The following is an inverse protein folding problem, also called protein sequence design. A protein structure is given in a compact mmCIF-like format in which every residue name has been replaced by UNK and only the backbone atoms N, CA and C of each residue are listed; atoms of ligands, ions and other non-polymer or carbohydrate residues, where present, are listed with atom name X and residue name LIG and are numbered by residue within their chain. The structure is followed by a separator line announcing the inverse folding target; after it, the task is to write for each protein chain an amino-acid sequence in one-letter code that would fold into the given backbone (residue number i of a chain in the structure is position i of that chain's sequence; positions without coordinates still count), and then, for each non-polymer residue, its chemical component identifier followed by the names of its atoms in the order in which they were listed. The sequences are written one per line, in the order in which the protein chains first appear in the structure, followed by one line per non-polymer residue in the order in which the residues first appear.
data_IF_462609080037
#
_entry.id   IF_462609080037
#
_cell.length_a   1.000
_cell.length_b   1.000
_cell.length_c   1.000
_cell.angle_alpha   90.00
_cell.angle_beta   90.00
_cell.angle_gamma   90.00
#
_symmetry.space_group_name_H-M   'P 1'
#
loop_
_entity.id
_entity.type
_entity.pdbx_description
1 polymer ?
#
# COMPACT_ATOMS: atom_id res chain seq x y z
N UNK A 1 27.72 2.63 -2.04
CA UNK A 1 28.20 1.50 -0.96
C UNK A 1 27.02 0.60 -0.68
N UNK A 2 26.45 -0.36 -1.16
CA UNK A 2 25.41 -0.81 -0.49
C UNK A 2 25.94 -1.12 0.88
N UNK A 3 25.06 -1.03 1.74
CA UNK A 3 25.19 -1.66 2.84
C UNK A 3 24.74 -3.20 2.26
N UNK A 4 26.00 -3.88 2.79
CA UNK A 4 25.18 -5.29 2.53
C UNK A 4 23.83 -5.57 3.24
N UNK A 5 22.46 -4.80 3.06
CA UNK A 5 21.42 -5.52 3.86
C UNK A 5 21.35 -7.26 3.96
N UNK A 6 20.87 -7.38 5.31
CA UNK A 6 21.08 -8.95 5.43
C UNK A 6 19.92 -9.35 4.40
N UNK A 7 20.18 -10.47 4.36
CA UNK A 7 19.13 -11.39 2.74
C UNK A 7 17.99 -11.51 3.64
N UNK A 8 18.24 -12.15 4.63
CA UNK A 8 16.64 -12.65 5.86
C UNK A 8 16.13 -11.29 5.49
N UNK A 9 16.32 -9.74 6.06
CA UNK A 9 15.50 -8.41 5.94
C UNK A 9 14.78 -8.49 4.75
N UNK A 10 16.15 -8.38 3.45
CA UNK A 10 15.46 -8.43 1.85
C UNK A 10 14.74 -8.98 1.71
N UNK A 11 14.74 -10.22 1.71
CA UNK A 11 14.07 -11.57 1.25
C UNK A 11 12.32 -11.20 2.07
N UNK A 12 12.34 -10.71 3.60
CA UNK A 12 11.19 -10.64 4.11
C UNK A 12 10.27 -9.57 3.99
N UNK A 13 11.37 -7.99 3.34
CA UNK A 13 10.59 -6.90 2.96
C UNK A 13 9.63 -7.42 1.22
N UNK A 14 10.70 -8.33 0.49
CA UNK A 14 10.04 -8.72 -0.97
C UNK A 14 9.36 -9.44 -0.60
N UNK A 15 8.73 -9.85 0.32
CA UNK A 15 7.71 -11.05 0.89
C UNK A 15 6.45 -9.95 1.32
N UNK A 16 7.07 -8.71 1.80
CA UNK A 16 5.34 -8.08 2.74
C UNK A 16 5.18 -7.26 1.09
N UNK A 17 6.58 -6.49 0.34
CA UNK A 17 5.31 -5.91 -0.95
C UNK A 17 4.28 -6.98 -1.59
N UNK A 18 5.14 -8.09 -1.89
CA UNK A 18 4.51 -8.90 -3.04
C UNK A 18 3.49 -9.87 -1.99
N UNK A 19 2.84 -9.99 -0.63
CA UNK A 19 1.53 -9.70 0.08
C UNK A 19 1.79 -11.08 0.99
N UNK A 20 2.96 -11.33 0.77
CA UNK A 20 3.38 -13.03 1.35
C UNK A 20 3.69 -12.81 3.03
N UNK A 21 2.27 -12.39 3.65
CA UNK A 21 2.88 -12.15 4.91
C UNK A 21 2.82 -12.62 6.15
N UNK A 22 2.17 -14.30 5.53
CA UNK A 22 1.91 -15.44 6.95
C UNK A 22 3.41 -16.39 6.89
N UNK A 23 3.90 -16.10 5.20
CA UNK A 23 5.61 -16.84 4.93
C UNK A 23 6.56 -16.01 5.64
N UNK A 24 6.64 -14.25 5.79
CA UNK A 24 7.47 -13.50 6.67
C UNK A 24 7.19 -13.61 8.13
N UNK A 25 6.21 -13.66 8.57
CA UNK A 25 5.86 -14.21 9.47
C UNK A 25 6.66 -15.03 10.29
N UNK A 26 6.50 -16.48 9.60
CA UNK A 26 6.78 -17.63 9.84
C UNK A 26 8.57 -17.70 9.87
N UNK A 27 8.96 -17.03 9.02
CA UNK A 27 10.48 -16.76 9.02
C UNK A 27 10.89 -16.25 9.85
N UNK A 28 10.53 -14.72 10.13
CA UNK A 28 10.65 -13.64 11.38
C UNK A 28 10.57 -14.55 12.53
N UNK A 29 9.35 -14.89 13.57
CA UNK A 29 9.22 -15.18 14.39
C UNK A 29 10.09 -17.14 15.01
N UNK A 30 10.56 -17.46 13.46
CA UNK A 30 11.68 -18.62 14.36
C UNK A 30 12.78 -18.63 15.19
N UNK A 31 12.88 -19.07 16.01
CA UNK A 31 13.72 -19.57 16.82
C UNK A 31 15.33 -19.25 16.45
N UNK A 32 15.67 -19.05 15.00
CA UNK A 32 16.76 -18.80 14.63
C UNK A 32 17.52 -17.18 14.51
N UNK A 33 15.78 -16.40 13.71
CA UNK A 33 16.19 -15.55 14.04
C UNK A 33 16.85 -14.65 15.03
N UNK A 34 15.68 -14.77 16.10
CA UNK A 34 16.67 -14.18 17.50
C UNK A 34 17.67 -14.75 18.14
N UNK A 35 18.39 -15.86 17.52
CA UNK A 35 19.61 -16.40 17.93
C UNK A 35 21.07 -15.17 17.17
N UNK A 36 20.46 -15.03 15.73
CA UNK A 36 21.18 -14.52 14.54
C UNK A 36 21.65 -12.99 15.43
N UNK A 37 23.06 -13.00 15.76
CA UNK A 37 23.66 -11.75 16.49
C UNK A 37 24.07 -10.82 14.93
N UNK A 38 23.98 -10.96 14.17
CA UNK A 38 24.27 -10.15 13.39
C UNK A 38 22.81 -9.30 12.73
N UNK A 39 21.72 -9.23 13.04
CA UNK A 39 20.68 -8.89 12.92
C UNK A 39 20.06 -7.40 13.97
N UNK A 40 19.67 -6.60 13.30
CA UNK A 40 19.19 -5.44 13.75
C UNK A 40 17.24 -5.90 14.56
N UNK A 41 17.46 -6.55 15.75
CA UNK A 41 16.44 -6.33 15.98
C UNK A 41 14.93 -5.77 16.24
N UNK A 42 14.67 -4.82 16.08
CA UNK A 42 14.47 -3.68 15.90
C UNK A 42 13.36 -3.84 14.78
N UNK A 43 14.18 -3.63 13.40
CA UNK A 43 13.89 -3.81 11.99
C UNK A 43 13.21 -4.92 11.96
N UNK A 44 13.56 -6.29 12.80
CA UNK A 44 13.01 -7.17 12.55
C UNK A 44 11.45 -7.41 12.97
N UNK A 45 11.10 -6.70 14.45
CA UNK A 45 10.40 -6.42 15.13
C UNK A 45 9.05 -5.56 14.51
N UNK A 46 9.59 -4.25 13.68
CA UNK A 46 9.51 -3.33 12.65
C UNK A 46 8.81 -4.28 11.70
N UNK A 47 8.98 -5.01 10.65
CA UNK A 47 8.59 -6.02 9.65
C UNK A 47 7.23 -6.99 9.66
N UNK A 48 7.70 -7.80 11.13
CA UNK A 48 6.66 -8.27 12.12
C UNK A 48 5.48 -7.57 11.85
N UNK A 49 5.61 -6.44 12.70
CA UNK A 49 4.24 -5.62 13.05
C UNK A 49 3.36 -5.19 11.83
N UNK A 50 4.41 -5.00 10.67
CA UNK A 50 3.72 -4.44 9.45
C UNK A 50 3.37 -5.61 8.86
N UNK A 51 3.76 -6.97 8.91
CA UNK A 51 3.41 -8.36 8.22
C UNK A 51 1.55 -8.38 9.02
N UNK A 52 1.63 -8.21 10.76
CA UNK A 52 0.23 -8.25 11.29
C UNK A 52 -1.13 -6.83 11.06
N UNK A 53 -0.21 -6.05 10.54
CA UNK A 53 -1.15 -4.61 10.58
C UNK A 53 -1.67 -4.73 8.96
N UNK A 54 -1.09 -6.06 8.24
CA UNK A 54 -1.35 -6.19 6.95
C UNK A 54 -2.18 -7.41 6.81
N UNK A 55 -2.72 -8.36 8.20
CA UNK A 55 -3.54 -8.88 8.49
C UNK A 55 -4.38 -8.20 8.93
N UNK A 56 -4.91 -7.32 9.53
CA UNK A 56 -5.89 -6.99 10.24
C UNK A 56 -5.54 -7.43 11.52
N UNK A 57 -4.33 -8.10 12.13
CA UNK A 57 -4.05 -8.12 13.70
C UNK A 57 -3.20 -6.61 14.35
N UNK A 58 -4.06 -5.67 14.34
CA UNK A 58 -3.89 -4.82 15.48
C UNK A 58 -3.31 -4.80 16.66
N UNK A 59 -3.70 -5.67 17.53
CA UNK A 59 -3.43 -6.02 18.89
C UNK A 59 -2.22 -7.02 18.88
N UNK A 60 -1.91 -8.10 18.04
CA UNK A 60 -0.32 -8.67 17.39
C UNK A 60 0.51 -7.36 17.37
N UNK A 61 0.19 -6.53 16.53
CA UNK A 61 1.17 -5.10 15.73
C UNK A 61 1.90 -4.05 16.79
N UNK A 62 0.59 -4.00 17.96
CA UNK A 62 0.89 -3.05 19.36
C UNK A 62 1.65 -4.05 20.17
N UNK A 63 1.47 -5.58 20.24
CA UNK A 63 2.67 -6.14 21.43
C UNK A 63 4.00 -6.57 20.95
N UNK A 64 4.04 -5.82 19.34
CA UNK A 64 5.94 -6.21 19.09
C UNK A 64 6.45 -4.70 19.17
N UNK A 65 5.63 -4.00 18.92
CA UNK A 65 6.30 -2.35 18.89
C UNK A 65 6.16 -2.38 20.07
N UNK A 66 5.75 -2.74 21.52
CA UNK A 66 5.84 -2.61 22.72
C UNK A 66 7.01 -2.91 23.43
N UNK A 67 7.99 -4.11 22.23
CA UNK A 67 9.20 -4.85 22.62
C UNK A 67 10.29 -4.05 22.41
N UNK A 68 10.02 -3.00 21.60
CA UNK A 68 11.28 -2.20 20.95
C UNK A 68 11.55 -1.08 22.27
N UNK A 69 12.67 -0.52 22.49
CA UNK A 69 13.06 0.80 23.31
C UNK A 69 12.35 1.92 23.37
N UNK A 70 11.18 2.53 24.47
CA UNK A 70 10.61 3.32 24.36
C UNK A 70 10.99 4.58 24.23
N UNK A 71 12.15 4.45 24.60
CA UNK A 71 13.32 5.90 24.53
C UNK A 71 13.38 6.35 22.97
N UNK A 72 13.48 5.57 21.94
CA UNK A 72 13.35 5.37 20.86
C UNK A 72 12.15 6.11 19.35
N UNK A 73 13.16 6.82 18.69
CA UNK A 73 11.68 7.71 18.05
C UNK A 73 11.25 6.98 16.73
N UNK A 74 11.89 5.62 17.33
CA UNK A 74 11.31 4.68 15.93
C UNK A 74 10.05 3.37 16.74
N UNK A 75 10.31 3.76 17.63
CA UNK A 75 9.15 2.97 18.87
C UNK A 75 8.05 3.36 18.49
N UNK A 76 8.04 5.24 18.33
CA UNK A 76 7.04 6.28 18.72
C UNK A 76 6.32 6.11 17.23
N UNK A 77 7.39 6.62 16.22
CA UNK A 77 6.67 6.16 14.69
C UNK A 77 6.07 4.87 14.27
N UNK A 78 6.46 3.88 15.08
CA UNK A 78 5.83 2.77 15.00
C UNK A 78 4.57 2.41 15.42
N UNK A 79 4.34 3.16 16.88
CA UNK A 79 3.08 3.29 17.84
C UNK A 79 2.01 4.46 16.85
N UNK A 80 2.78 5.41 16.22
CA UNK A 80 1.67 6.03 15.79
C UNK A 80 1.13 5.32 14.08
N UNK A 81 2.03 4.56 13.26
CA UNK A 81 1.12 3.89 12.45
C UNK A 81 0.20 2.72 12.59
N UNK A 82 0.68 1.80 13.46
CA UNK A 82 -0.16 1.35 14.59
C UNK A 82 -1.37 1.56 14.97
N UNK A 83 -2.06 2.72 15.34
CA UNK A 83 -3.01 3.91 15.87
C UNK A 83 -3.49 4.05 14.48
N UNK A 84 -2.85 4.71 13.69
CA UNK A 84 -3.50 4.98 12.19
C UNK A 84 -4.31 3.96 11.55
N UNK A 85 -3.75 2.69 11.91
CA UNK A 85 -4.33 1.79 11.20
C UNK A 85 -5.56 1.76 12.01
N UNK A 86 -5.15 1.45 13.39
CA UNK A 86 -6.83 1.28 14.13
C UNK A 86 -8.09 1.87 13.88
N UNK A 87 -7.36 3.43 13.50
CA UNK A 87 -8.25 4.26 13.27
C UNK A 87 -9.01 4.07 11.80
N UNK A 88 -8.55 3.72 10.70
CA UNK A 88 -9.07 3.03 9.68
C UNK A 88 -9.86 2.04 9.57
N UNK A 89 -9.85 1.09 10.40
CA UNK A 89 -10.65 -0.48 10.93
C UNK A 89 -11.44 0.19 11.79
N UNK A 90 -11.56 0.93 12.66
CA UNK A 90 -12.67 1.71 12.98
C UNK A 90 -13.88 2.63 12.34
N UNK A 91 -13.45 2.93 11.05
CA UNK A 91 -14.21 3.85 10.01
C UNK A 91 -13.85 5.56 10.45
N UNK A 92 -13.17 6.07 9.85
CA UNK A 92 -12.25 6.65 10.39
C UNK A 92 -13.31 7.92 9.30
N UNK A 93 -13.05 9.58 9.63
CA UNK A 93 -13.98 10.20 9.24
C UNK A 93 -13.78 10.16 7.64
N UNK A 94 -14.70 10.56 6.61
CA UNK A 94 -14.40 10.65 5.50
C UNK A 94 -14.17 12.15 4.90
N UNK A 95 -13.15 12.74 3.89
CA UNK A 95 -11.92 12.10 3.99
C UNK A 95 -10.91 11.95 4.87
N UNK A 96 -10.40 11.19 5.03
CA UNK A 96 -9.34 10.59 6.72
C UNK A 96 -8.75 11.80 6.84
N UNK A 97 -7.65 12.72 6.51
CA UNK A 97 -6.98 13.81 6.08
C UNK A 97 -8.02 14.39 7.45
N UNK A 98 -9.26 14.36 7.11
CA UNK A 98 -10.36 15.35 8.25
C UNK A 98 -10.31 14.99 9.63
N UNK A 99 -10.49 13.73 9.43
CA UNK A 99 -9.99 12.78 11.08
C UNK A 99 -9.23 13.68 12.18
N UNK A 100 -10.04 13.92 13.20
CA UNK A 100 -9.23 14.78 14.38
C UNK A 100 -7.92 13.73 15.21
N UNK A 101 -8.18 12.63 14.81
CA UNK A 101 -7.15 11.30 15.65
C UNK A 101 -6.22 11.26 14.52
N UNK A 102 -6.37 11.49 13.33
CA UNK A 102 -5.52 11.48 12.07
C UNK A 102 -4.41 11.91 12.01
N UNK A 103 -5.37 13.77 12.25
CA UNK A 103 -4.43 14.78 12.28
C UNK A 103 -3.69 14.89 13.44
N UNK A 104 -3.85 14.24 14.71
CA UNK A 104 -2.68 14.40 15.82
C UNK A 104 -1.80 13.44 15.59
N UNK A 105 -1.82 12.31 14.73
CA UNK A 105 -0.98 11.28 14.28
C UNK A 105 0.15 11.97 13.24
N UNK A 106 -0.36 12.68 12.58
CA UNK A 106 -0.08 13.27 11.32
C UNK A 106 1.07 14.21 12.19
N UNK A 107 0.36 15.17 12.85
CA UNK A 107 1.68 16.38 13.74
C UNK A 107 2.59 16.05 14.63
N UNK A 108 2.23 14.40 15.24
CA UNK A 108 3.77 13.68 15.87
C UNK A 108 4.80 13.63 15.24
N UNK A 109 3.89 13.08 14.24
CA UNK A 109 5.33 12.17 13.10
C UNK A 109 5.72 13.39 12.24
N UNK A 110 5.50 14.50 12.20
CA UNK A 110 6.08 15.66 11.95
C UNK A 110 7.23 16.08 13.43
N UNK A 111 6.71 16.26 14.27
CA UNK A 111 7.40 16.63 15.36
C UNK A 111 8.82 15.62 15.51
N UNK A 112 8.48 14.46 15.20
CA UNK A 112 9.27 13.14 15.08
C UNK A 112 10.22 13.30 13.95
N UNK A 113 10.09 13.73 12.76
CA UNK A 113 10.35 14.28 11.63
C UNK A 113 11.18 15.36 11.84
N UNK A 114 11.44 16.62 12.62
CA UNK A 114 12.39 17.38 12.81
C UNK A 114 13.13 17.05 13.37
N UNK A 115 13.69 15.87 13.91
CA UNK A 115 14.96 15.50 14.62
C UNK A 115 15.79 14.99 13.64
N UNK A 116 16.33 15.35 13.15
CA UNK A 116 17.45 15.21 11.93
C UNK A 116 17.90 14.42 12.03
N UNK A 117 18.40 13.49 13.09
CA UNK A 117 19.27 12.13 13.33
C UNK A 117 18.22 11.16 12.95
N UNK A 118 16.83 11.83 12.87
CA UNK A 118 15.96 10.74 12.09
C UNK A 118 16.01 9.99 10.97
N UNK A 119 16.41 11.17 9.88
CA UNK A 119 16.99 11.00 8.58
C UNK A 119 18.03 9.83 8.40
N UNK A 120 19.12 9.61 9.19
CA UNK A 120 19.97 8.51 9.13
C UNK A 120 19.46 7.03 9.38
N UNK A 121 18.21 7.04 9.45
CA UNK A 121 17.62 5.72 10.00
C UNK A 121 16.58 5.69 8.77
N UNK A 122 16.78 4.54 8.15
CA UNK A 122 15.63 3.88 6.48
C UNK A 122 14.71 3.81 7.24
N UNK A 123 14.73 2.82 8.57
CA UNK A 123 13.53 2.22 8.59
C UNK A 123 12.16 3.36 9.64
N UNK A 124 12.78 4.43 10.07
CA UNK A 124 11.72 5.35 10.44
C UNK A 124 11.12 6.19 8.94
N UNK A 125 12.22 6.49 7.98
CA UNK A 125 11.67 7.12 7.17
C UNK A 125 10.37 6.19 6.33
N UNK A 126 10.49 4.91 5.96
CA UNK A 126 9.64 4.21 5.37
C UNK A 126 8.23 4.26 5.89
N UNK A 127 8.56 4.35 7.79
CA UNK A 127 7.41 4.48 8.53
C UNK A 127 6.42 5.70 8.33
N UNK A 128 7.14 6.82 8.92
CA UNK A 128 6.82 7.82 8.33
C UNK A 128 5.94 8.24 7.19
N UNK A 129 6.08 8.11 5.62
CA UNK A 129 6.18 7.85 4.94
C UNK A 129 5.05 7.48 4.35
N UNK A 130 4.89 5.87 5.53
CA UNK A 130 3.46 5.55 5.45
C UNK A 130 2.72 6.18 6.00
N UNK A 131 2.90 6.36 7.05
CA UNK A 131 1.67 7.35 8.13
C UNK A 131 1.23 8.78 7.28
N UNK A 132 1.85 9.41 6.50
CA UNK A 132 1.90 10.27 5.62
C UNK A 132 0.28 10.19 4.65
N UNK A 133 1.36 9.09 3.53
CA UNK A 133 0.36 8.55 2.80
C UNK A 133 -0.51 8.07 2.78
N UNK A 134 -1.00 7.22 3.82
CA UNK A 134 -2.07 6.66 4.33
C UNK A 134 -3.35 8.02 5.19
N UNK A 135 -2.50 8.72 5.29
CA UNK A 135 -3.43 9.90 5.72
C UNK A 135 -3.61 10.68 5.00
N UNK A 136 -3.45 10.65 3.38
CA UNK A 136 -3.30 11.57 2.19
C UNK A 136 -2.41 12.94 2.58
N UNK A 137 -1.42 12.88 3.21
CA UNK A 137 -0.23 14.07 3.53
C UNK A 137 0.97 13.80 2.41
N UNK A 138 0.69 13.58 1.06
CA UNK A 138 1.46 13.24 0.09
C UNK A 138 2.65 14.57 0.26
N UNK A 139 2.54 15.41 -0.08
CA UNK A 139 3.73 16.60 0.28
C UNK A 139 4.61 16.19 1.58
N UNK A 140 4.08 15.95 2.17
CA UNK A 140 4.79 15.80 3.39
C UNK A 140 5.62 14.60 3.48
N UNK A 141 5.36 13.53 2.52
CA UNK A 141 5.62 12.32 2.63
C UNK A 141 6.66 12.56 1.46
N UNK A 142 6.34 13.36 0.20
CA UNK A 142 8.06 13.58 -0.85
C UNK A 142 8.65 14.50 -0.40
N UNK A 143 8.28 15.30 1.01
CA UNK A 143 9.47 16.35 1.24
C UNK A 143 10.52 15.52 2.12
N UNK A 144 9.64 14.14 3.07
CA UNK A 144 10.65 13.07 3.92
C UNK A 144 11.81 12.73 3.15
N UNK A 145 11.32 12.34 1.76
CA UNK A 145 11.25 11.20 0.59
C UNK A 145 13.08 12.08 0.13
N UNK A 146 12.60 13.32 -0.46
CA UNK A 146 14.10 14.32 -0.73
C UNK A 146 14.71 14.55 -0.06
N UNK A 147 14.54 15.52 1.47
CA UNK A 147 15.39 15.21 2.42
C UNK A 147 16.32 13.72 2.63
N UNK A 148 16.15 12.41 2.71
CA UNK A 148 16.54 11.23 2.89
C UNK A 148 17.18 11.07 1.34
N UNK A 149 16.80 11.22 0.38
CA UNK A 149 17.50 11.01 -0.53
C UNK A 149 18.51 12.20 -1.18
N UNK A 150 18.98 13.07 -0.26
CA UNK A 150 20.36 13.91 0.05
C UNK A 150 21.17 13.26 0.54
N UNK A 151 20.26 12.80 1.58
CA UNK A 151 21.47 12.03 2.93
C UNK A 151 22.14 10.88 3.01
N UNK A 152 21.66 9.83 2.15
CA UNK A 152 21.48 8.47 2.53
C UNK A 152 21.66 7.69 1.32
N UNK A 153 21.85 6.53 1.25
CA UNK A 153 21.63 5.36 0.28
C UNK A 153 20.08 5.11 -0.21
N UNK A 154 20.01 5.71 -1.69
CA UNK A 154 18.56 5.24 -1.76
C UNK A 154 18.29 3.75 -1.93
N UNK A 155 17.41 3.84 -1.23
CA UNK A 155 16.40 1.96 -0.99
C UNK A 155 15.50 2.15 -1.60
N UNK A 156 15.11 0.53 -2.20
CA UNK A 156 13.87 0.44 -3.34
C UNK A 156 12.97 0.51 -2.22
N UNK A 157 12.74 0.21 -1.27
CA UNK A 157 11.38 0.86 -0.10
C UNK A 157 10.69 2.02 -0.62
N UNK A 158 11.56 2.97 -0.49
CA UNK A 158 11.92 4.71 -0.19
C UNK A 158 11.23 4.95 -1.78
N UNK A 159 12.03 4.22 -3.15
CA UNK A 159 11.48 4.44 -4.43
C UNK A 159 10.33 4.22 -4.60
N UNK A 160 9.96 2.77 -3.86
CA UNK A 160 8.66 1.91 -3.98
C UNK A 160 7.57 3.04 -4.01
N UNK A 161 7.63 3.42 -2.52
CA UNK A 161 6.94 4.89 -1.82
C UNK A 161 6.27 5.78 -2.83
N UNK A 162 7.81 6.18 -3.43
CA UNK A 162 7.97 7.50 -3.96
C UNK A 162 7.13 7.12 -5.53
N UNK A 163 7.26 6.43 -5.91
CA UNK A 163 6.70 6.20 -7.28
C UNK A 163 5.36 6.04 -7.11
N UNK A 164 4.51 5.48 -6.09
CA UNK A 164 3.21 5.07 -5.85
C UNK A 164 2.62 6.28 -5.18
N UNK A 165 3.38 7.65 -4.25
CA UNK A 165 3.21 8.65 -4.03
C UNK A 165 2.80 9.53 -5.27
N UNK A 166 3.72 9.41 -6.34
CA UNK A 166 3.64 9.89 -7.69
C UNK A 166 2.11 9.98 -8.30
N UNK A 167 1.78 8.33 -8.58
CA UNK A 167 0.91 7.73 -9.05
C UNK A 167 -0.47 8.42 -8.44
N UNK A 168 -0.44 8.44 -7.02
CA UNK A 168 -1.25 8.74 -6.27
C UNK A 168 -1.89 10.60 -6.26
N UNK A 169 -1.03 11.43 -6.97
CA UNK A 169 -0.89 12.51 -7.17
C UNK A 169 -1.37 12.99 -8.74
N UNK A 170 -1.52 11.96 -9.60
CA UNK A 170 -1.54 11.72 -10.93
C UNK A 170 -0.68 12.36 -11.68
N UNK A 171 0.63 12.33 -11.24
CA UNK A 171 2.02 12.40 -12.30
C UNK A 171 2.48 11.67 -12.23
N UNK A 172 1.96 10.77 -13.43
CA UNK A 172 2.76 9.23 -13.75
C UNK A 172 4.12 9.99 -15.00
N UNK A 173 4.27 10.76 -15.32
CA UNK A 173 5.56 11.87 -15.74
C UNK A 173 6.75 11.37 -14.58
N UNK A 174 6.20 11.90 -13.44
CA UNK A 174 7.35 12.08 -12.58
C UNK A 174 7.93 9.99 -11.96
N UNK A 175 6.51 9.42 -12.15
CA UNK A 175 7.14 8.30 -11.78
C UNK A 175 7.75 7.34 -12.95
N UNK A 176 7.55 8.12 -13.83
CA UNK A 176 8.18 7.75 -15.34
C UNK A 176 9.73 7.85 -15.02
N UNK A 177 9.93 9.39 -14.43
CA UNK A 177 11.61 9.85 -14.59
C UNK A 177 11.80 8.78 -13.86
N UNK A 178 11.59 8.97 -12.30
CA UNK A 178 11.96 8.04 -10.94
C UNK A 178 12.19 6.39 -11.62
N UNK A 179 11.25 5.82 -12.05
CA UNK A 179 11.86 4.49 -12.83
C UNK A 179 12.80 4.25 -13.93
N UNK A 180 13.18 5.48 -14.49
CA UNK A 180 14.22 4.95 -15.60
C UNK A 180 14.97 5.36 -14.85
N UNK A 181 15.96 6.35 -13.89
CA UNK A 181 16.48 6.87 -12.80
C UNK A 181 17.08 5.67 -11.89
N UNK A 182 16.28 5.23 -11.94
CA UNK A 182 16.24 4.27 -10.53
C UNK A 182 16.86 2.42 -11.06
N UNK A 183 16.44 2.42 -12.33
CA UNK A 183 16.55 1.30 -12.80
C UNK A 183 17.73 0.74 -13.10
N UNK A 184 19.19 1.33 -13.53
CA UNK A 184 20.61 0.59 -13.03
C UNK A 184 20.89 0.41 -11.39
N UNK A 185 19.85 0.93 -10.43
CA UNK A 185 19.77 0.08 -8.92
C UNK A 185 19.56 -0.76 -8.76
N UNK A 186 18.23 -1.03 -9.40
CA UNK A 186 17.17 -2.28 -9.01
C UNK A 186 16.06 -2.94 -9.84
N UNK A 187 16.86 -2.80 -11.10
CA UNK A 187 16.51 -3.86 -12.11
C UNK A 187 16.24 -5.36 -11.54
N UNK A 188 17.04 -5.67 -11.04
CA UNK A 188 17.20 -7.10 -10.23
C UNK A 188 16.34 -7.29 -9.31
N UNK A 189 15.66 -6.44 -8.94
CA UNK A 189 14.75 -6.09 -7.59
C UNK A 189 13.40 -6.54 -8.09
N UNK A 190 12.73 -7.25 -7.49
CA UNK A 190 11.49 -7.95 -7.64
C UNK A 190 10.26 -6.32 -7.23
N UNK A 191 10.97 -5.63 -6.23
CA UNK A 191 10.40 -4.35 -5.73
C UNK A 191 10.06 -3.56 -6.72
N UNK A 192 10.90 -3.11 -7.77
CA UNK A 192 11.44 -2.16 -9.11
C UNK A 192 10.23 -2.73 -9.69
N UNK A 193 9.84 -4.18 -10.32
CA UNK A 193 9.09 -4.55 -11.30
C UNK A 193 7.73 -4.72 -10.54
N UNK A 194 7.66 -4.49 -9.43
CA UNK A 194 6.22 -4.09 -8.67
C UNK A 194 5.85 -2.52 -9.15
N UNK A 195 6.72 -2.16 -8.88
CA UNK A 195 6.21 -0.38 -9.18
C UNK A 195 6.39 0.03 -10.66
N UNK A 196 7.11 -0.56 -11.89
CA UNK A 196 7.40 -0.26 -12.87
C UNK A 196 5.55 -0.77 -13.18
N UNK A 197 5.20 -1.76 -13.06
CA UNK A 197 3.77 -2.96 -13.42
C UNK A 197 2.70 -1.77 -12.86
N UNK A 198 2.93 -1.38 -11.51
CA UNK A 198 1.80 0.11 -11.39
C UNK A 198 1.76 1.49 -12.05
N UNK A 199 2.94 1.66 -12.98
CA UNK A 199 3.08 2.42 -13.48
C UNK A 199 2.56 2.63 -14.89
N UNK A 200 2.67 1.10 -15.50
CA UNK A 200 2.46 0.97 -16.41
C UNK A 200 0.59 0.72 -16.63
N UNK A 201 -0.09 0.39 -15.43
CA UNK A 201 -1.33 0.97 -15.05
C UNK A 201 -2.10 1.79 -15.76
N UNK A 202 -1.04 3.09 -14.76
CA UNK A 202 -1.21 4.39 -15.39
C UNK A 202 -1.09 4.95 -16.21
N UNK A 203 -0.84 4.25 -17.11
CA UNK A 203 -0.48 4.67 -18.96
C UNK A 203 -1.89 4.87 -19.87
N UNK A 204 -2.79 4.98 -19.52
CA UNK A 204 -4.11 5.03 -20.18
C UNK A 204 -4.33 3.61 -20.71
N UNK A 205 -3.71 2.92 -20.64
CA UNK A 205 -4.44 1.46 -21.26
C UNK A 205 -2.93 1.45 -22.28
N UNK A 206 -1.74 2.15 -22.95
CA UNK A 206 -0.62 1.95 -23.33
C UNK A 206 -0.13 0.39 -22.99
N UNK A 207 0.39 -0.11 -21.89
CA UNK A 207 1.03 -1.56 -21.23
C UNK A 207 0.29 -2.44 -20.70
N UNK A 208 -1.00 -2.40 -20.49
CA UNK A 208 -1.67 -3.49 -19.35
C UNK A 208 -1.14 -4.67 -19.50
N UNK A 209 -0.98 -5.28 -20.65
CA UNK A 209 -0.07 -6.29 -20.97
C UNK A 209 1.30 -6.86 -20.36
N UNK A 210 1.96 -5.49 -20.37
CA UNK A 210 3.21 -5.91 -19.93
C UNK A 210 3.43 -5.96 -18.19
N UNK A 211 2.21 -5.00 -17.60
CA UNK A 211 1.41 -4.93 -16.15
C UNK A 211 1.10 -6.66 -15.68
N UNK A 212 0.64 -6.95 -16.49
CA UNK A 212 0.03 -8.72 -16.21
C UNK A 212 1.24 -9.71 -16.20
N UNK A 213 1.65 -9.63 -17.29
CA UNK A 213 3.10 -10.34 -17.27
C UNK A 213 3.97 -10.74 -15.89
N UNK A 214 4.16 -9.11 -15.73
CA UNK A 214 5.14 -8.75 -14.66
C UNK A 214 4.97 -9.25 -13.48
N UNK A 215 3.18 -9.02 -12.96
CA UNK A 215 2.78 -9.43 -11.98
C UNK A 215 2.75 -10.64 -11.64
N UNK A 216 2.24 -11.71 -12.92
CA UNK A 216 2.25 -13.08 -13.57
C UNK A 216 4.25 -13.92 -12.97
N UNK A 217 4.74 -13.41 -13.61
CA UNK A 217 6.00 -13.38 -13.41
C UNK A 217 7.17 -13.48 -11.69
N UNK A 218 6.11 -12.43 -10.93
CA UNK A 218 6.63 -11.87 -9.76
C UNK A 218 5.57 -13.05 -8.58
N UNK A 219 4.62 -13.76 -9.41
CA UNK A 219 4.04 -14.72 -8.80
C UNK A 219 4.34 -16.02 -9.06
N UNK A 220 5.23 -16.38 -9.62
CA UNK A 220 5.96 -17.36 -10.00
C UNK A 220 7.08 -17.92 -9.37
N UNK A 221 7.57 -16.52 -9.70
CA UNK A 221 9.14 -16.70 -9.04
C UNK A 221 9.56 -16.69 -7.48
N UNK A 222 8.07 -16.41 -6.77
CA UNK A 222 7.74 -16.07 -5.43
C UNK A 222 7.38 -17.49 -4.68
N UNK A 223 7.19 -18.14 -5.45
CA UNK A 223 6.62 -19.58 -5.05
C UNK A 223 4.99 -20.24 -4.53
N UNK A 224 4.55 -18.82 -4.70
CA UNK A 224 3.22 -18.61 -4.35
C UNK A 224 2.42 -17.30 -4.71
N UNK A 225 1.38 -17.44 -6.01
CA UNK A 225 0.72 -16.13 -6.13
C UNK A 225 -0.10 -16.11 -4.90
N UNK A 226 -0.16 -14.60 -4.88
CA UNK A 226 -0.70 -14.31 -3.49
C UNK A 226 -1.99 -13.55 -3.66
N UNK A 227 -2.99 -13.45 -2.98
CA UNK A 227 -4.14 -12.38 -3.28
C UNK A 227 -3.98 -10.47 -4.00
N UNK A 228 -2.99 -10.43 -3.47
CA UNK A 228 -2.60 -9.23 -4.00
C UNK A 228 -2.23 -9.14 -5.46
N UNK A 229 -1.65 -10.24 -6.04
CA UNK A 229 -1.01 -10.36 -7.12
C UNK A 229 -2.00 -10.65 -7.81
N UNK A 230 -2.67 -11.78 -7.69
CA UNK A 230 -4.58 -12.06 -8.58
C UNK A 230 -4.98 -11.00 -8.57
N UNK A 231 -5.07 -10.02 -8.05
CA UNK A 231 -5.77 -8.75 -7.99
C UNK A 231 -5.25 -7.41 -8.76
N UNK A 232 -4.03 -7.47 -8.73
CA UNK A 232 -2.97 -6.58 -9.27
C UNK A 232 -3.35 -6.60 -10.45
N UNK A 233 -3.23 -8.53 -11.11
CA UNK A 233 -3.71 -9.40 -12.78
C UNK A 233 -4.93 -9.03 -12.95
N UNK A 234 -5.89 -9.37 -12.42
CA UNK A 234 -7.61 -8.84 -12.32
C UNK A 234 -7.02 -7.44 -13.22
N UNK A 235 -6.61 -6.26 -12.22
CA UNK A 235 -6.81 -5.32 -12.79
C UNK A 235 -6.45 -4.53 -13.77
N UNK A 236 -4.75 -5.75 -14.43
CA UNK A 236 -4.25 -5.41 -15.65
C UNK A 236 -5.34 -5.91 -16.90
N UNK A 237 -5.98 -7.19 -16.35
CA UNK A 237 -6.74 -8.11 -17.55
C UNK A 237 -8.12 -6.80 -17.63
N UNK A 238 -9.12 -6.04 -16.78
CA UNK A 238 -9.44 -5.48 -17.09
C UNK A 238 -9.32 -4.38 -17.72
N UNK A 239 -8.24 -3.88 -17.43
CA UNK A 239 -7.60 -2.52 -17.97
C UNK A 239 -7.37 -2.91 -19.85
N UNK A 240 -7.17 -4.66 -20.31
CA UNK A 240 -7.40 -4.75 -21.49
C UNK A 240 -8.75 -5.58 -21.93
N UNK A 241 -10.10 -5.25 -21.25
CA UNK A 241 -11.19 -5.60 -21.60
C UNK A 241 -11.53 -7.65 -21.94
N UNK A 242 -10.28 -7.77 -21.17
CA UNK A 242 -10.46 -9.35 -20.97
C UNK A 242 -11.37 -9.83 -20.18
N UNK A 243 -13.03 -9.36 -20.03
CA UNK A 243 -13.34 -10.31 -19.18
C UNK A 243 -13.08 -11.34 -18.81
N UNK A 244 -13.64 -12.06 -19.28
CA UNK A 244 -13.65 -14.06 -19.27
C UNK A 244 -12.27 -14.06 -18.30
N UNK A 245 -11.10 -13.84 -18.11
CA UNK A 245 -10.19 -14.15 -17.46
C UNK A 245 -9.97 -13.74 -16.49
N UNK A 246 -10.48 -12.35 -16.17
CA UNK A 246 -10.52 -11.32 -14.73
C UNK A 246 -11.70 -12.23 -13.90
N UNK A 247 -12.88 -12.73 -14.34
CA UNK A 247 -13.74 -13.42 -13.57
C UNK A 247 -12.73 -14.81 -12.59
N UNK A 248 -12.16 -16.00 -13.49
CA UNK A 248 -11.73 -16.57 -13.22
C UNK A 248 -10.40 -16.52 -12.10
N UNK A 249 -9.62 -15.08 -11.92
CA UNK A 249 -8.83 -14.68 -11.16
C UNK A 249 -9.15 -14.18 -10.25
N UNK A 250 -10.33 -13.83 -10.08
CA UNK A 250 -10.95 -13.34 -8.64
C UNK A 250 -11.31 -14.11 -7.83
N UNK A 251 -11.94 -15.02 -9.11
CA UNK A 251 -12.80 -16.64 -7.99
C UNK A 251 -11.75 -16.81 -7.56
N UNK A 252 -10.46 -17.18 -7.75
CA UNK A 252 -9.05 -17.87 -7.50
C UNK A 252 -8.73 -16.66 -5.93
N UNK A 253 -9.17 -15.81 -6.40
CA UNK A 253 -8.10 -14.60 -5.39
C UNK A 253 -9.50 -14.84 -4.19
N UNK A 254 -10.84 -15.18 -4.53
CA UNK A 254 -11.66 -14.75 -3.30
C UNK A 254 -11.73 -16.22 -2.81
N UNK A 255 -11.34 -17.58 -3.17
CA UNK A 255 -11.05 -19.14 -2.70
C UNK A 255 -9.86 -18.55 -1.83
N UNK A 256 -8.83 -18.06 -2.08
CA UNK A 256 -7.82 -17.79 -0.89
C UNK A 256 -8.27 -16.80 0.15
N UNK A 257 -8.99 -15.94 -0.09
CA UNK A 257 -8.92 -14.78 0.72
C UNK A 257 -10.33 -14.51 0.79
N UNK A 258 -11.61 -14.91 1.20
CA UNK A 258 -12.94 -14.58 1.03
C UNK A 258 -13.40 -12.80 1.75
N UNK A 259 -12.52 -12.42 2.94
CA UNK A 259 -12.73 -11.61 3.41
C UNK A 259 -11.78 -10.15 2.80
N UNK A 260 -11.01 -10.45 1.50
CA UNK A 260 -10.45 -8.95 1.38
C UNK A 260 -11.28 -8.12 -0.06
N UNK A 261 -10.71 -6.81 0.95
CA UNK A 261 -12.35 -6.13 0.30
C UNK A 261 -11.26 -5.85 -0.90
N UNK A 262 -10.14 -5.96 -1.64
CA UNK A 262 -10.05 -5.09 -3.14
C UNK A 262 -10.34 -6.29 -3.70
N UNK A 263 -10.51 -7.87 -3.56
CA UNK A 263 -11.06 -8.74 -4.89
C UNK A 263 -12.54 -8.44 -4.44
N UNK A 264 -13.49 -8.20 -3.31
CA UNK A 264 -14.56 -7.72 -3.73
C UNK A 264 -14.79 -6.50 -4.06
N UNK A 265 -14.23 -5.41 -4.27
CA UNK A 265 -14.13 -4.28 -5.28
C UNK A 265 -13.87 -4.40 -6.66
N UNK A 266 -13.32 -4.93 -6.72
CA UNK A 266 -12.99 -5.73 -8.04
C UNK A 266 -13.64 -6.56 -8.84
N UNK A 267 -14.39 -7.39 -8.13
CA UNK A 267 -15.68 -8.29 -8.54
C UNK A 267 -17.25 -7.72 -8.61
N UNK A 268 -16.98 -6.19 -8.06
CA UNK A 268 -18.10 -5.22 -7.99
C UNK A 268 -17.70 -4.77 -9.69
N UNK A 269 -16.66 -4.10 -9.73
CA UNK A 269 -16.47 -3.61 -11.30
C UNK A 269 -16.78 -4.08 -12.50
N UNK A 270 -16.03 -5.53 -12.32
CA UNK A 270 -16.73 -6.27 -13.48
C UNK A 270 -17.47 -6.90 -13.48
N UNK A 271 -19.02 -7.15 -12.17
CA UNK A 271 -19.88 -7.40 -12.67
C UNK A 271 -20.33 -6.09 -13.00
N UNK A 272 -20.25 -4.82 -12.49
CA UNK A 272 -20.35 -3.62 -13.39
C UNK A 272 -20.48 -3.55 -15.01
N UNK A 273 -18.99 -3.36 -15.58
CA UNK A 273 -18.53 -3.58 -16.65
C UNK A 273 -19.45 -4.93 -17.59
N UNK A 274 -19.96 -5.89 -16.95
CA UNK A 274 -20.66 -7.27 -17.60
C UNK A 274 -21.86 -7.12 -17.67
N UNK A 275 -22.40 -6.14 -16.63
CA UNK A 275 -24.32 -6.01 -16.20
C UNK A 275 -24.33 -7.06 -15.66
N UNK A 276 -23.99 -7.66 -15.26
CA UNK A 276 -24.48 -9.11 -13.82
C UNK A 276 -25.35 -8.72 -13.37
N UNK A 277 -26.47 -9.65 -12.70
CA UNK A 277 -27.21 -9.48 -11.22
C UNK A 277 -26.51 -9.50 -10.34
N UNK A 278 -25.13 -10.01 -10.54
CA UNK A 278 -24.29 -10.03 -9.17
C UNK A 278 -24.03 -8.78 -8.26
N UNK A 279 -23.82 -8.11 -9.43
CA UNK A 279 -23.14 -6.26 -8.91
C UNK A 279 -23.94 -5.97 -7.96
N UNK A 280 -25.27 -5.96 -7.37
CA UNK A 280 -26.26 -5.40 -6.09
C UNK A 280 -26.04 -6.23 -4.82
N UNK A 281 -25.80 -7.47 -4.97
CA UNK A 281 -25.32 -8.30 -4.00
C UNK A 281 -24.19 -7.97 -3.86
N UNK A 282 -22.92 -7.92 -4.23
CA UNK A 282 -21.45 -8.14 -3.94
C UNK A 282 -21.44 -6.09 -3.59
N UNK A 283 -21.86 -5.54 -4.18
CA UNK A 283 -21.76 -3.97 -3.48
C UNK A 283 -22.44 -3.80 -2.31
N UNK A 284 -23.21 -4.27 -1.71
CA UNK A 284 -23.57 -4.32 -0.20
C UNK A 284 -22.61 -5.23 0.55
N UNK A 285 -22.36 -6.61 -0.07
CA UNK A 285 -20.95 -7.07 0.71
C UNK A 285 -20.13 -6.54 1.02
N UNK A 286 -19.64 -5.61 -0.25
CA UNK A 286 -18.25 -4.94 -0.12
C UNK A 286 -18.87 -3.17 0.84
N UNK A 287 -19.93 -2.88 1.37
CA UNK A 287 -20.19 -1.87 2.14
C UNK A 287 -20.73 -2.73 3.40
N UNK A 288 -20.82 -3.41 3.48
CA UNK A 288 -21.16 -4.50 5.00
C UNK A 288 -19.87 -4.44 5.54
N UNK A 289 -18.58 -5.54 4.87
CA UNK A 289 -17.25 -5.49 5.00
C UNK A 289 -16.34 -4.69 5.30
N UNK A 290 -16.51 -3.90 4.33
CA UNK A 290 -15.19 -2.53 4.57
C UNK A 290 -15.87 -0.92 3.67
N UNK A 291 -16.75 -0.80 4.35
CA UNK A 291 -17.56 0.39 4.27
C UNK A 291 -16.27 1.56 4.45
N UNK A 292 -15.05 2.05 4.52
CA UNK A 292 -13.88 2.30 4.37
C UNK A 292 -12.85 2.13 2.62
N UNK A 293 -13.19 1.24 2.35
CA UNK A 293 -12.66 1.11 0.99
C UNK A 293 -12.82 2.18 0.17
N UNK A 294 -11.57 2.41 -0.34
CA UNK A 294 -11.54 3.84 -1.56
C UNK A 294 -12.26 3.96 -2.29
N UNK A 295 -12.80 2.39 -3.29
CA UNK A 295 -13.68 2.47 -4.38
C UNK A 295 -15.29 3.21 -3.79
N UNK A 296 -15.73 2.49 -2.38
CA UNK A 296 -17.03 3.15 -2.10
C UNK A 296 -16.98 4.99 -1.52
N UNK A 297 -15.21 5.05 -0.97
CA UNK A 297 -15.45 6.47 -0.92
C UNK A 297 -15.24 7.70 -2.06
N UNK A 298 -14.71 7.27 -3.43
CA UNK A 298 -14.81 7.62 -4.44
C UNK A 298 -16.13 7.67 -5.49
N UNK A 299 -16.79 6.69 -5.23
CA UNK A 299 -18.85 6.71 -5.94
C UNK A 299 -19.38 7.48 -5.02
N UNK A 300 -19.04 7.36 -3.49
CA UNK A 300 -19.94 8.59 -2.64
C UNK A 300 -19.44 9.74 -3.44
N UNK A 301 -18.58 10.48 -3.41
CA UNK A 301 -17.82 11.87 -3.49
C UNK A 301 -18.33 12.03 -5.10
N UNK A 302 -18.46 10.86 -5.81
CA UNK A 302 -19.13 11.04 -7.35
C UNK A 302 -20.68 11.50 -7.32
N UNK A 303 -21.22 10.96 -6.12
CA UNK A 303 -22.56 10.95 -6.45
C UNK A 303 -22.61 12.16 -5.92
N UNK A 304 -22.43 12.77 -4.73
CA UNK A 304 -22.62 13.79 -4.35
C UNK A 304 -21.96 15.13 -5.17
N UNK A 305 -21.22 14.64 -6.03
CA UNK A 305 -20.68 16.34 -6.80
C UNK A 305 -21.90 15.98 -7.69
N UNK A 306 -22.56 14.59 -8.41
CA UNK A 306 -23.58 14.63 -9.45
C UNK A 306 -24.46 15.41 -9.02
N UNK A 307 -25.11 15.06 -7.72
CA UNK A 307 -26.50 16.00 -7.18
C UNK A 307 -26.39 17.61 -6.76
N UNK A 308 -25.15 17.56 -6.68
CA UNK A 308 -24.61 19.27 -6.55
C UNK A 308 -24.99 20.49 -8.16
N UNK A 309 -23.98 19.39 -8.87
CA UNK A 309 -24.51 19.82 -10.10
C UNK A 309 -25.72 20.01 -10.73
N UNK A 310 -26.87 18.77 -10.40
CA UNK A 310 -27.67 18.71 -10.96
C UNK A 310 -28.76 20.15 -10.21
N UNK A 311 -28.59 20.22 -8.70
CA UNK A 311 -29.38 21.17 -7.93
C UNK A 311 -28.80 22.78 -8.65
N UNK A 312 -27.62 23.28 -8.88
CA UNK A 312 -26.72 24.11 -9.48
C UNK A 312 -27.13 24.71 -11.30
N UNK A 313 -27.60 22.99 -11.86
CA UNK A 313 -28.48 23.29 -13.64
C UNK A 313 -29.82 23.59 -13.59
N UNK A 314 -30.40 22.79 -12.15
CA UNK A 314 -32.14 23.41 -12.65
C UNK A 314 -32.14 24.46 -12.20
N UNK A 315 -31.62 25.31 -10.97
CA UNK A 315 -31.87 26.50 -10.85
C UNK A 315 -31.61 27.42 -11.80
N UNK A 316 -30.89 27.63 -12.72
CA UNK A 316 -29.98 28.24 -13.75
C UNK A 316 -31.40 28.03 -15.38
N UNK A 317 -31.98 27.22 -14.86
CA UNK A 317 -33.03 26.75 -15.89
C UNK A 317 -34.03 26.85 -16.11
N UNK A 318 -34.47 28.05 -14.50
CA UNK A 318 -35.83 28.09 -14.05
C UNK A 318 -35.85 30.12 -14.01
N UNK A 319 -34.70 30.96 -14.56
CA UNK A 319 -34.63 32.17 -13.95
C UNK A 319 -34.36 32.35 -15.83
#
# INVERSE_FOLDING_TARGET
MEIEENPIITQSIQGLYLGNYQSVLNKLLSDEISKTRSLNMNEVRILIMRAYLCQGKIQSALREVAKIEPADDLASVAKNLVFLYERMSEGASKPISSDEKVVKIVENTEQLASNRLNFTKPTFIVLASLIFLHSGCFEKAMRLFYLYFKTVYFLVNSFALMVQTYLLINRVDMAQELLETSKPLFEENPIYHLAESWTFLFLDGKYPEKAFYSFEELGTSNSSVTVKLLNSQASAKMNMNQNSEVENILLEAQEKDATNSDTLANMVISSAQNGKESYSHLLSQLEEQSPAHPFLIDMEEKAELFDNLCQKYSESSTA
#
